data_IF_939649221148
#
_entry.id   IF_939649221148
#
_cell.length_a   1.000
_cell.length_b   1.000
_cell.length_c   1.000
_cell.angle_alpha   90.00
_cell.angle_beta   90.00
_cell.angle_gamma   90.00
#
_symmetry.space_group_name_H-M   'P 1'
#
loop_
_entity.id
_entity.type
_entity.pdbx_description
1 polymer ?
#
# COMPACT_ATOMS: atom_id res chain seq x y z
N UNK A 1 8.28 -24.54 16.65
CA UNK A 1 9.56 -23.99 15.76
C UNK A 1 9.21 -23.66 14.21
N UNK A 2 8.43 -23.65 13.64
CA UNK A 2 7.97 -23.37 12.08
C UNK A 2 7.01 -22.67 12.16
N UNK A 3 7.51 -21.69 10.75
CA UNK A 3 6.73 -20.98 10.19
C UNK A 3 7.58 -19.43 9.99
N UNK A 4 8.42 -19.31 10.19
CA UNK A 4 9.46 -17.82 10.02
C UNK A 4 9.86 -18.08 8.78
N UNK A 5 9.53 -17.93 7.44
CA UNK A 5 10.36 -18.02 6.13
C UNK A 5 9.79 -18.62 5.14
N UNK A 6 8.50 -18.71 5.00
CA UNK A 6 6.81 -19.19 4.25
C UNK A 6 7.17 -17.92 3.24
N UNK A 7 7.42 -18.27 2.15
CA UNK A 7 7.02 -16.94 1.09
C UNK A 7 5.54 -16.95 0.74
N UNK A 8 4.61 -16.55 0.51
CA UNK A 8 3.41 -16.94 0.21
C UNK A 8 3.21 -16.64 -1.46
N UNK A 9 2.92 -17.58 -2.44
CA UNK A 9 3.13 -17.33 -3.43
C UNK A 9 1.97 -17.81 -3.99
N UNK A 10 1.01 -16.84 -5.14
CA UNK A 10 -0.34 -17.13 -5.22
C UNK A 10 -0.45 -16.71 -6.67
N UNK A 11 -1.27 -17.43 -7.75
CA UNK A 11 -1.69 -17.13 -9.11
C UNK A 11 -2.80 -15.76 -9.29
N UNK A 12 -2.41 -15.15 -9.86
CA UNK A 12 -3.10 -13.52 -10.04
C UNK A 12 -3.74 -14.11 -11.49
N UNK A 13 -5.12 -13.12 -11.66
CA UNK A 13 -6.15 -13.05 -12.65
C UNK A 13 -6.19 -12.22 -13.42
N UNK A 14 -5.89 -10.86 -12.78
CA UNK A 14 -5.63 -9.67 -13.52
C UNK A 14 -4.36 -9.46 -14.78
N UNK A 15 -5.11 -9.01 -16.18
CA UNK A 15 -4.18 -8.64 -16.73
C UNK A 15 -2.90 -7.68 -16.19
N UNK A 16 -1.22 -7.71 -16.16
CA UNK A 16 -0.70 -7.25 -16.15
C UNK A 16 0.17 -6.76 -17.17
N UNK A 17 0.46 -5.26 -17.47
CA UNK A 17 1.69 -4.52 -18.14
C UNK A 17 2.35 -3.95 -17.83
N UNK A 18 3.35 -3.83 -18.64
CA UNK A 18 5.11 -3.16 -17.93
C UNK A 18 5.12 -2.09 -19.11
N UNK A 19 6.04 -1.31 -18.52
CA UNK A 19 6.51 -0.35 -19.71
C UNK A 19 7.80 0.12 -19.30
N UNK A 20 8.92 0.61 -20.30
CA UNK A 20 9.89 1.10 -20.18
C UNK A 20 10.11 1.73 -21.78
N UNK A 21 10.41 3.00 -21.61
CA UNK A 21 10.73 4.02 -22.78
C UNK A 21 9.44 3.98 -23.51
N UNK A 22 8.26 4.15 -22.91
CA UNK A 22 7.16 3.79 -23.55
C UNK A 22 6.82 2.49 -24.30
N UNK A 23 7.83 1.52 -24.67
CA UNK A 23 7.24 0.36 -24.91
C UNK A 23 7.08 -0.83 -23.92
N UNK A 24 6.70 -1.87 -24.15
CA UNK A 24 5.96 -2.20 -23.83
C UNK A 24 6.94 -3.73 -23.34
N UNK A 25 7.67 -3.86 -22.02
CA UNK A 25 8.33 -4.52 -21.27
C UNK A 25 7.56 -6.06 -21.10
N UNK A 26 6.41 -5.96 -20.70
CA UNK A 26 5.86 -7.90 -20.67
C UNK A 26 4.30 -7.11 -20.74
N UNK A 27 3.11 -8.27 -21.06
CA UNK A 27 1.85 -8.24 -20.88
C UNK A 27 1.42 -9.34 -20.73
N UNK A 28 1.28 -9.95 -19.54
CA UNK A 28 1.29 -11.45 -18.79
C UNK A 28 -0.73 -11.17 -18.41
N UNK A 29 -1.29 -12.32 -18.51
CA UNK A 29 -2.62 -12.79 -17.86
C UNK A 29 -2.40 -13.85 -16.93
N UNK A 30 -1.84 -13.91 -16.70
CA UNK A 30 -1.42 -15.32 -15.18
C UNK A 30 -0.14 -14.32 -14.57
N UNK A 31 -0.03 -13.65 -14.31
CA UNK A 31 1.20 -13.01 -13.13
C UNK A 31 1.06 -13.54 -12.01
N UNK A 32 2.15 -13.85 -10.95
CA UNK A 32 1.90 -14.20 -9.91
C UNK A 32 1.91 -13.44 -8.56
N UNK A 33 1.75 -13.65 -7.59
CA UNK A 33 1.79 -12.47 -6.30
C UNK A 33 2.62 -13.24 -5.68
N UNK A 34 3.76 -12.68 -5.02
CA UNK A 34 4.75 -13.10 -3.98
C UNK A 34 4.88 -11.91 -3.15
N UNK A 35 4.38 -12.72 -1.62
CA UNK A 35 4.84 -11.97 -0.81
C UNK A 35 6.45 -12.07 -0.30
N UNK A 36 7.29 -11.17 -0.63
CA UNK A 36 8.63 -11.03 -0.32
C UNK A 36 8.56 -10.64 1.20
N UNK A 37 7.83 -9.63 1.25
CA UNK A 37 7.28 -9.03 3.00
C UNK A 37 6.04 -9.39 3.21
N UNK A 38 5.24 -9.02 4.35
CA UNK A 38 4.51 -9.53 5.17
C UNK A 38 3.33 -8.62 4.66
N UNK A 39 3.60 -7.52 4.06
CA UNK A 39 2.20 -6.63 4.01
C UNK A 39 1.93 -6.54 2.46
N UNK A 40 2.71 -6.63 1.63
CA UNK A 40 2.23 -6.62 0.51
C UNK A 40 2.66 -7.31 -0.81
N UNK A 41 2.23 -7.64 -2.08
CA UNK A 41 2.63 -8.81 -2.81
C UNK A 41 3.52 -7.81 -3.84
N UNK A 42 4.66 -8.68 -4.34
CA UNK A 42 5.22 -8.47 -5.50
C UNK A 42 4.67 -8.96 -7.01
N UNK A 43 5.07 -8.59 -8.31
CA UNK A 43 4.64 -9.14 -9.32
C UNK A 43 5.79 -10.10 -9.63
N UNK A 44 5.46 -11.32 -10.11
CA UNK A 44 6.69 -11.96 -10.54
C UNK A 44 5.80 -12.82 -11.63
N UNK A 45 6.35 -12.51 -13.00
CA UNK A 45 5.88 -11.99 -14.70
C UNK A 45 6.24 -14.07 -15.33
N UNK A 46 5.80 -14.49 -15.57
CA UNK A 46 6.24 -15.77 -16.74
C UNK A 46 7.13 -15.16 -18.06
N UNK A 47 7.77 -15.53 -17.82
CA UNK A 47 9.10 -15.45 -18.29
C UNK A 47 8.97 -15.49 -20.25
N UNK A 48 7.63 -16.35 -20.65
CA UNK A 48 7.29 -16.06 -21.58
C UNK A 48 6.24 -14.99 -22.30
N UNK A 49 6.17 -14.06 -21.00
CA UNK A 49 4.93 -12.97 -21.33
C UNK A 49 5.69 -11.42 -21.15
N UNK A 50 7.67 -12.12 -21.51
CA UNK A 50 8.06 -10.68 -21.43
C UNK A 50 8.45 -10.55 -22.56
N UNK A 51 8.36 -9.27 -23.40
CA UNK A 51 8.11 -9.21 -24.90
C UNK A 51 9.25 -8.20 -25.37
N UNK A 52 10.76 -7.86 -23.93
CA UNK A 52 11.75 -7.37 -24.26
C UNK A 52 13.18 -8.14 -24.38
N UNK A 53 14.06 -7.63 -24.74
CA UNK A 53 15.51 -8.35 -24.19
C UNK A 53 15.78 -8.18 -22.78
N UNK A 54 16.08 -9.29 -22.05
CA UNK A 54 16.75 -8.64 -20.60
C UNK A 54 18.06 -9.42 -21.11
N UNK A 55 19.29 -8.58 -20.80
CA UNK A 55 20.64 -8.49 -20.87
C UNK A 55 20.83 -9.30 -19.45
N UNK A 56 21.74 -10.14 -19.42
CA UNK A 56 22.53 -10.71 -18.21
C UNK A 56 23.40 -9.55 -17.22
N UNK A 57 23.24 -8.85 -16.29
CA UNK A 57 24.06 -8.21 -16.21
C UNK A 57 25.77 -8.20 -15.77
N UNK A 58 25.67 -10.37 -15.16
CA UNK A 58 26.94 -10.73 -14.41
C UNK A 58 26.75 -10.50 -12.81
N UNK A 59 25.74 -9.84 -12.42
CA UNK A 59 25.29 -9.53 -10.63
C UNK A 59 24.02 -10.70 -10.62
N UNK A 60 24.38 -10.76 -9.26
CA UNK A 60 23.58 -11.77 -8.41
C UNK A 60 22.94 -11.24 -7.72
N UNK A 61 21.78 -11.60 -6.50
CA UNK A 61 21.11 -11.23 -5.43
C UNK A 61 20.81 -12.23 -4.24
N UNK A 62 21.20 -11.90 -3.21
CA UNK A 62 21.03 -13.29 -2.26
C UNK A 62 19.15 -12.91 -1.52
N UNK A 63 18.38 -13.97 -1.51
CA UNK A 63 17.15 -14.26 -0.73
C UNK A 63 17.99 -15.45 0.13
N UNK A 64 17.12 -14.92 1.33
CA UNK A 64 17.42 -16.06 2.14
C UNK A 64 16.29 -17.38 2.20
N UNK A 65 14.55 -16.85 1.47
CA UNK A 65 14.05 -17.30 1.07
C UNK A 65 13.51 -17.88 -0.35
N UNK A 66 14.06 -17.24 -1.35
CA UNK A 66 14.18 -17.28 -2.76
C UNK A 66 15.33 -17.81 -3.49
N UNK A 67 16.66 -17.94 -3.13
CA UNK A 67 18.04 -18.41 -3.40
C UNK A 67 18.68 -17.20 -4.17
N UNK A 68 19.71 -17.43 -4.71
CA UNK A 68 20.04 -16.29 -5.39
C UNK A 68 19.32 -16.57 -6.87
N UNK A 69 19.62 -14.64 -7.34
CA UNK A 69 18.64 -14.16 -8.18
C UNK A 69 20.19 -13.97 -9.41
N UNK A 70 20.14 -14.36 -10.59
CA UNK A 70 20.83 -13.42 -11.52
C UNK A 70 19.71 -12.07 -12.08
N UNK A 71 20.14 -11.31 -11.85
CA UNK A 71 20.42 -9.90 -12.28
C UNK A 71 20.32 -9.67 -13.71
N UNK A 72 19.40 -8.93 -14.43
CA UNK A 72 19.69 -8.72 -15.82
C UNK A 72 18.74 -6.58 -15.91
N UNK A 73 19.27 -6.56 -16.74
CA UNK A 73 18.98 -5.16 -17.69
C UNK A 73 18.07 -5.37 -18.56
N UNK A 74 16.78 -4.37 -18.31
CA UNK A 74 15.56 -4.42 -18.98
C UNK A 74 16.16 -3.22 -20.50
N UNK A 75 16.14 -3.96 -21.72
CA UNK A 75 16.52 -2.56 -22.61
C UNK A 75 15.07 -2.63 -23.39
N UNK A 76 14.64 -1.63 -23.75
CA UNK A 76 13.52 -1.46 -24.39
C UNK A 76 13.70 -0.03 -25.80
N UNK A 77 14.26 -0.57 -26.61
CA UNK A 77 14.90 0.57 -27.97
C UNK A 77 15.86 1.37 -26.85
N UNK A 78 15.61 2.36 -26.75
CA UNK A 78 17.04 2.98 -26.69
C UNK A 78 17.44 3.28 -24.77
N UNK A 79 15.96 3.16 -24.34
CA UNK A 79 16.53 2.87 -23.12
C UNK A 79 16.61 1.64 -22.27
N UNK A 80 17.54 1.77 -21.10
CA UNK A 80 17.98 0.58 -20.09
C UNK A 80 17.64 0.89 -18.82
N UNK A 81 17.24 -0.16 -17.82
CA UNK A 81 16.64 0.09 -16.84
C UNK A 81 17.97 -1.37 -16.43
N UNK A 82 19.19 -0.75 -15.46
CA UNK A 82 20.07 -1.97 -15.24
C UNK A 82 19.62 -2.41 -13.76
N UNK A 83 20.04 -3.71 -13.78
CA UNK A 83 19.78 -4.42 -12.86
C UNK A 83 18.17 -4.53 -12.53
N UNK A 84 17.10 -4.18 -12.89
CA UNK A 84 15.90 -4.10 -12.75
C UNK A 84 14.98 -4.94 -12.77
N UNK A 85 15.33 -6.36 -13.60
CA UNK A 85 15.20 -7.81 -13.43
C UNK A 85 16.04 -8.58 -13.04
N UNK A 86 15.06 -9.86 -12.09
CA UNK A 86 15.97 -10.30 -11.91
C UNK A 86 15.13 -12.14 -12.08
N UNK A 87 15.71 -13.17 -11.59
CA UNK A 87 15.46 -14.65 -11.85
C UNK A 87 15.83 -15.60 -10.85
N UNK A 88 15.00 -16.25 -10.39
CA UNK A 88 15.49 -17.07 -9.35
C UNK A 88 15.71 -18.73 -10.25
N UNK A 89 16.82 -18.46 -10.75
CA UNK A 89 16.71 -20.08 -11.60
C UNK A 89 16.14 -21.68 -11.25
N UNK A 90 17.63 -21.29 -9.75
CA UNK A 90 17.78 -22.48 -9.12
C UNK A 90 16.87 -22.38 -7.98
N UNK A 91 15.78 -22.05 -7.70
CA UNK A 91 15.05 -20.99 -6.15
C UNK A 91 14.45 -22.64 -5.75
N UNK A 92 14.94 -22.49 -4.06
CA UNK A 92 13.90 -23.41 -3.77
C UNK A 92 12.61 -23.29 -3.51
N UNK A 93 12.33 -22.71 -4.21
CA UNK A 93 10.52 -22.21 -4.35
C UNK A 93 10.44 -22.42 -5.79
N UNK A 94 10.01 -23.61 -6.49
CA UNK A 94 9.73 -24.02 -7.87
C UNK A 94 9.02 -23.33 -8.57
N UNK A 95 7.92 -22.82 -8.08
CA UNK A 95 7.59 -22.01 -9.04
C UNK A 95 7.65 -20.74 -9.22
N UNK A 96 8.69 -19.96 -8.67
CA UNK A 96 9.22 -19.31 -9.30
C UNK A 96 10.53 -18.63 -10.50
N UNK A 97 11.00 -20.38 -10.81
CA UNK A 97 12.18 -20.69 -11.35
C UNK A 97 12.27 -20.12 -13.22
N UNK A 98 10.77 -19.97 -13.60
CA UNK A 98 10.77 -19.79 -15.03
C UNK A 98 9.90 -18.31 -14.47
N UNK A 99 10.11 -17.37 -13.65
CA UNK A 99 8.97 -16.43 -13.45
C UNK A 99 10.66 -15.01 -13.76
N UNK A 100 10.04 -13.60 -14.19
CA UNK A 100 10.82 -12.33 -13.95
C UNK A 100 10.08 -11.20 -13.44
N UNK A 101 11.05 -11.44 -12.26
CA UNK A 101 10.63 -9.76 -10.83
C UNK A 101 11.27 -8.78 -11.79
N UNK A 102 10.56 -8.05 -12.10
CA UNK A 102 10.91 -6.24 -12.52
C UNK A 102 10.56 -5.91 -11.42
N UNK A 103 11.79 -4.84 -10.61
CA UNK A 103 11.94 -3.81 -10.01
C UNK A 103 10.51 -2.09 -10.02
N UNK A 104 10.06 -2.63 -9.57
CA UNK A 104 8.59 -2.08 -9.75
C UNK A 104 8.81 -0.12 -10.07
N UNK A 105 9.52 0.40 -9.22
CA UNK A 105 10.12 1.61 -9.57
C UNK A 105 11.35 1.93 -10.56
N UNK A 106 11.75 1.32 -11.02
CA UNK A 106 12.66 1.03 -11.96
C UNK A 106 12.08 1.19 -13.54
N UNK A 107 10.87 0.64 -13.74
CA UNK A 107 10.04 0.69 -15.07
C UNK A 107 9.49 2.09 -14.85
N UNK A 108 8.98 2.59 -16.09
CA UNK A 108 8.09 3.96 -16.26
C UNK A 108 6.55 4.01 -15.72
N UNK A 109 5.76 2.74 -16.41
CA UNK A 109 4.53 2.60 -16.08
C UNK A 109 4.25 1.16 -15.77
N UNK A 110 2.97 0.94 -14.81
CA UNK A 110 2.48 -0.26 -14.36
C UNK A 110 0.92 -0.21 -14.61
N UNK A 111 0.42 -1.17 -15.55
CA UNK A 111 -1.07 -1.26 -15.34
C UNK A 111 -1.68 -2.72 -14.89
N UNK A 112 -2.47 -2.45 -14.16
CA UNK A 112 -3.59 -3.59 -13.58
C UNK A 112 -4.70 -3.48 -15.02
N UNK A 113 -5.17 -4.60 -15.55
CA UNK A 113 -6.41 -4.18 -16.50
C UNK A 113 -5.79 -2.65 -17.39
N UNK A 114 -6.68 -2.08 -17.31
CA UNK A 114 -6.00 -0.69 -18.23
C UNK A 114 -6.11 0.31 -17.45
N UNK A 115 -5.67 0.74 -15.75
CA UNK A 115 -5.80 1.30 -14.91
C UNK A 115 -4.35 1.31 -14.54
N UNK A 116 -3.26 1.95 -14.40
CA UNK A 116 -1.90 2.29 -14.23
C UNK A 116 -2.18 2.49 -12.32
N UNK A 117 -1.07 1.72 -12.05
CA UNK A 117 -0.82 1.25 -10.73
C UNK A 117 0.33 1.98 -10.40
N UNK A 118 1.36 2.00 -9.29
CA UNK A 118 2.32 2.91 -8.44
C UNK A 118 3.00 2.22 -7.28
N UNK A 119 3.96 2.44 -7.17
CA UNK A 119 4.91 2.02 -5.85
C UNK A 119 4.94 0.59 -5.64
N UNK A 120 3.62 -0.33 -5.91
CA UNK A 120 4.01 -1.98 -5.82
C UNK A 120 2.40 -2.42 -5.99
N UNK A 121 2.20 -3.73 -6.48
CA UNK A 121 0.58 -4.44 -6.68
C UNK A 121 -0.69 -3.98 -5.73
N UNK A 122 -1.54 -4.15 -5.74
CA UNK A 122 -2.50 -3.97 -5.14
C UNK A 122 -2.53 -5.74 -4.73
N UNK A 123 -2.55 -5.76 -3.32
CA UNK A 123 -3.01 -7.15 -2.64
C UNK A 123 -4.54 -7.41 -3.24
N UNK A 124 -4.59 -8.88 -4.20
CA UNK A 124 -5.92 -9.39 -4.23
C UNK A 124 -7.50 -9.23 -3.12
N UNK A 125 -6.84 -9.65 -1.84
CA UNK A 125 -7.47 -9.40 -0.79
C UNK A 125 -7.93 -8.36 0.36
N UNK A 126 -7.69 -7.19 0.12
CA UNK A 126 -7.85 -6.20 0.10
C UNK A 126 -8.99 -5.09 -0.14
N UNK A 127 -10.13 -5.56 0.53
CA UNK A 127 -11.42 -4.89 0.24
C UNK A 127 -11.40 -3.62 1.04
N UNK A 128 -11.54 -2.12 0.42
CA UNK A 128 -11.83 -0.83 1.02
C UNK A 128 -13.57 -1.03 0.97
N UNK A 129 -14.38 -0.97 2.26
CA UNK A 129 -15.80 -0.69 2.40
C UNK A 129 -15.82 0.25 3.13
N UNK A 130 -16.43 1.37 2.73
CA UNK A 130 -16.63 2.77 3.20
C UNK A 130 -18.00 2.99 3.48
N UNK A 131 -18.61 2.94 4.70
CA UNK A 131 -20.00 2.74 5.16
C UNK A 131 -20.47 4.19 6.34
N UNK A 132 -21.41 4.87 5.59
CA UNK A 132 -22.53 5.67 6.47
C UNK A 132 -22.29 5.41 7.55
N UNK A 133 -22.51 5.94 8.36
CA UNK A 133 -23.06 5.53 10.43
C UNK A 133 -23.23 6.76 11.27
N UNK A 134 -24.48 6.72 11.76
CA UNK A 134 -25.15 7.07 12.92
C UNK A 134 -24.50 7.02 14.18
N UNK A 135 -23.53 5.89 14.27
CA UNK A 135 -23.13 5.58 16.09
C UNK A 135 -22.29 7.04 16.04
N UNK A 136 -22.21 7.08 17.42
CA UNK A 136 -21.64 8.40 17.67
C UNK A 136 -20.14 8.65 18.25
N UNK A 137 -19.21 8.69 17.57
CA UNK A 137 -17.72 9.02 17.57
C UNK A 137 -17.07 10.20 17.83
N UNK A 138 -16.08 9.59 19.23
CA UNK A 138 -15.63 10.69 19.86
C UNK A 138 -14.18 10.35 20.22
N UNK A 139 -13.32 11.29 19.67
CA UNK A 139 -12.02 11.17 19.99
C UNK A 139 -11.19 12.17 20.45
N UNK A 140 -10.35 11.65 21.69
CA UNK A 140 -9.35 12.33 22.64
C UNK A 140 -8.33 12.17 22.76
N UNK A 141 -7.37 13.35 22.88
CA UNK A 141 -5.45 13.20 23.01
C UNK A 141 -5.65 13.99 24.40
N UNK A 142 -5.12 13.16 25.26
CA UNK A 142 -4.41 13.49 26.50
C UNK A 142 -5.94 14.21 27.70
N UNK A 143 -6.50 13.27 27.00
CA UNK A 143 -8.19 13.58 27.72
C UNK A 143 -9.00 15.17 27.05
N UNK A 144 -8.10 15.83 26.39
CA UNK A 144 -8.98 16.62 25.28
C UNK A 144 -9.94 16.35 24.14
N UNK A 145 -11.34 16.09 23.92
CA UNK A 145 -11.74 15.49 23.12
C UNK A 145 -11.39 16.75 21.77
N UNK A 146 -11.03 16.03 20.99
CA UNK A 146 -10.19 16.74 19.18
C UNK A 146 -11.28 16.59 18.08
N UNK A 147 -12.26 15.65 18.57
CA UNK A 147 -13.27 14.98 17.70
C UNK A 147 -14.29 14.77 17.90
N UNK A 148 -15.82 15.30 17.59
CA UNK A 148 -17.00 14.11 17.97
C UNK A 148 -18.36 14.76 17.14
N UNK A 149 -18.84 13.17 16.71
CA UNK A 149 -19.77 13.15 15.30
C UNK A 149 -20.75 11.58 15.69
N UNK A 150 -22.18 11.86 14.99
CA UNK A 150 -23.20 10.77 14.68
C UNK A 150 -23.03 10.99 13.28
N UNK A 151 -22.42 11.55 12.15
CA UNK A 151 -22.45 11.66 11.13
C UNK A 151 -20.67 10.53 10.37
N UNK A 152 -20.03 9.65 10.94
CA UNK A 152 -18.94 9.42 10.44
C UNK A 152 -18.95 8.36 9.54
N UNK A 153 -17.82 8.46 8.41
CA UNK A 153 -17.78 6.89 7.41
C UNK A 153 -17.12 6.09 7.86
N UNK A 154 -17.38 5.19 8.28
CA UNK A 154 -16.82 3.91 8.75
C UNK A 154 -16.03 3.42 7.66
N UNK A 155 -14.37 3.00 7.68
CA UNK A 155 -13.58 2.45 6.93
C UNK A 155 -13.21 1.16 7.14
N UNK A 156 -13.48 0.08 6.54
CA UNK A 156 -12.72 -1.50 6.98
C UNK A 156 -12.14 -1.48 5.72
N UNK A 157 -11.04 -2.24 6.37
CA UNK A 157 -10.27 -2.67 4.91
C UNK A 157 -9.48 -4.03 5.59
N UNK A 158 -9.44 -4.93 4.69
CA UNK A 158 -9.19 -6.56 5.04
C UNK A 158 -7.60 -6.48 5.83
N UNK A 159 -7.22 -6.90 7.27
CA UNK A 159 -6.07 -6.76 7.89
C UNK A 159 -5.73 -5.58 8.77
N UNK A 160 -6.27 -4.31 8.75
CA UNK A 160 -6.70 -3.53 9.55
C UNK A 160 -7.52 -2.71 10.50
N UNK A 161 -7.11 -2.16 11.16
CA UNK A 161 -8.61 -1.63 12.39
C UNK A 161 -9.37 -0.93 11.44
N UNK A 162 -10.62 -0.92 11.51
CA UNK A 162 -11.67 0.35 11.23
C UNK A 162 -11.36 1.67 11.56
N UNK A 163 -11.31 2.40 10.31
CA UNK A 163 -10.97 4.05 10.84
C UNK A 163 -12.18 4.63 10.72
N UNK A 164 -12.10 5.45 11.45
CA UNK A 164 -13.40 6.64 11.87
C UNK A 164 -12.68 7.60 11.09
N UNK A 165 -13.24 8.36 9.61
CA UNK A 165 -13.68 9.35 9.16
C UNK A 165 -14.30 10.02 9.76
N UNK A 166 -14.62 11.70 10.11
CA UNK A 166 -15.07 12.41 10.39
C UNK A 166 -15.13 13.99 9.82
N UNK A 167 -16.47 14.52 9.59
CA UNK A 167 -16.52 15.78 8.98
C UNK A 167 -15.65 16.61 9.46
N UNK A 168 -14.82 17.27 9.14
CA UNK A 168 -13.58 18.82 9.45
C UNK A 168 -14.57 19.03 10.33
N UNK A 169 -16.00 19.51 10.11
CA UNK A 169 -16.86 20.76 11.20
C UNK A 169 -17.05 19.95 11.91
N UNK A 170 -16.94 18.75 12.30
CA UNK A 170 -16.75 18.13 13.75
C UNK A 170 -15.39 17.85 14.03
N UNK A 171 -14.33 18.47 13.51
CA UNK A 171 -12.75 18.20 14.38
C UNK A 171 -12.77 19.73 15.17
N UNK A 172 -12.45 20.04 16.34
CA UNK A 172 -11.61 21.41 17.09
C UNK A 172 -10.33 21.73 16.31
N UNK A 173 -10.81 22.58 14.74
CA UNK A 173 -9.66 22.57 14.08
C UNK A 173 -8.77 23.53 14.98
N UNK A 174 -8.96 24.64 15.69
CA UNK A 174 -8.25 25.42 16.32
C UNK A 174 -7.03 24.74 16.82
N UNK A 175 -7.03 23.38 17.26
CA UNK A 175 -5.77 22.58 17.72
C UNK A 175 -5.38 21.96 16.67
N UNK A 176 -5.27 22.06 15.61
CA UNK A 176 -4.90 21.34 13.92
C UNK A 176 -3.95 21.89 13.61
N UNK A 177 -2.31 21.63 13.46
CA UNK A 177 -1.40 22.14 12.63
C UNK A 177 -1.27 21.56 11.59
N UNK A 178 -1.04 22.30 10.24
CA UNK A 178 -0.75 21.61 9.02
C UNK A 178 0.50 20.98 8.94
N UNK A 179 0.48 20.22 8.39
CA UNK A 179 1.77 18.94 8.55
C UNK A 179 2.45 19.26 6.99
N UNK A 180 3.97 19.07 6.57
CA UNK A 180 4.13 18.75 5.23
C UNK A 180 4.84 17.33 5.09
N UNK A 181 3.98 15.66 5.48
CA UNK A 181 4.39 15.05 5.52
C UNK A 181 3.22 14.65 4.69
N UNK A 182 3.05 13.58 3.85
CA UNK A 182 2.65 12.90 2.82
C UNK A 182 2.75 11.63 2.57
N UNK A 183 1.87 10.55 2.37
CA UNK A 183 2.21 9.42 1.83
C UNK A 183 1.17 8.73 0.75
N UNK A 184 1.75 8.03 0.42
CA UNK A 184 1.03 7.01 -0.45
C UNK A 184 0.57 5.93 -0.28
N UNK A 185 -0.67 5.38 -0.68
CA UNK A 185 -1.78 4.38 -0.58
C UNK A 185 -1.80 4.08 -2.03
N UNK A 186 -1.98 2.77 -2.31
CA UNK A 186 -2.00 2.32 -3.99
C UNK A 186 -3.55 1.93 -3.95
N UNK A 187 -4.19 2.36 -2.68
CA UNK A 187 -5.99 2.02 -3.03
C UNK A 187 -6.42 3.07 -2.49
N UNK A 188 -5.79 4.26 -1.91
CA UNK A 188 -6.72 5.35 -1.46
C UNK A 188 -6.14 6.64 -2.20
N UNK A 189 -5.31 6.61 -2.78
CA UNK A 189 -4.45 7.68 -3.04
C UNK A 189 -3.37 8.21 -2.53
N UNK A 190 -2.86 9.77 -2.25
CA UNK A 190 -2.29 10.57 -1.41
C UNK A 190 -3.13 10.96 -0.34
N UNK A 191 -2.24 10.60 0.90
CA UNK A 191 -2.58 11.04 2.31
C UNK A 191 -1.93 12.26 2.58
N UNK A 192 -2.63 13.35 3.01
CA UNK A 192 -1.97 14.70 3.65
C UNK A 192 -2.12 14.89 5.07
N UNK A 193 -1.33 15.00 5.92
CA UNK A 193 -1.94 15.35 7.38
C UNK A 193 -1.57 16.35 8.31
N UNK A 194 -2.57 16.58 9.53
CA UNK A 194 -2.36 17.24 10.37
C UNK A 194 -1.56 16.85 12.09
N UNK A 195 -0.81 17.47 12.35
CA UNK A 195 -0.37 17.22 14.05
C UNK A 195 -1.37 18.16 14.72
N UNK A 196 -1.92 17.57 15.72
CA UNK A 196 -2.81 17.93 17.02
C UNK A 196 -1.75 18.68 18.35
N UNK A 197 -1.67 19.62 18.61
CA UNK A 197 -1.33 20.38 19.80
C UNK A 197 -2.52 20.80 21.02
N UNK A 198 -2.12 20.08 21.96
CA UNK A 198 -2.77 19.94 23.21
C UNK A 198 -2.05 20.49 24.52
N UNK A 199 -2.46 21.85 25.06
CA UNK A 199 -1.60 22.23 25.68
C UNK A 199 0.02 22.59 25.08
N UNK A 200 1.01 22.69 25.58
CA UNK A 200 2.12 22.52 25.30
C UNK A 200 2.83 21.32 24.58
N UNK A 201 2.25 20.08 24.18
CA UNK A 201 2.36 19.38 24.06
C UNK A 201 1.90 19.11 22.14
N UNK A 202 2.49 18.45 20.96
CA UNK A 202 2.69 18.69 19.81
C UNK A 202 1.98 17.06 19.85
N UNK A 203 1.29 16.10 19.37
CA UNK A 203 1.01 15.29 18.50
C UNK A 203 1.44 15.09 17.11
N UNK A 204 2.48 14.81 16.75
CA UNK A 204 2.62 14.80 15.59
C UNK A 204 2.28 14.06 14.47
N UNK A 205 1.25 14.57 13.26
CA UNK A 205 1.15 13.59 12.10
C UNK A 205 -0.16 12.20 12.94
N UNK A 206 -1.05 12.74 13.45
CA UNK A 206 -1.33 12.11 13.90
C UNK A 206 -3.39 12.18 13.44
N UNK A 207 -3.53 13.12 12.63
CA UNK A 207 -4.35 13.00 11.69
C UNK A 207 -4.00 13.02 10.31
N UNK A 208 -4.77 11.95 9.36
CA UNK A 208 -4.57 12.27 8.18
C UNK A 208 -5.42 12.42 7.28
N UNK A 209 -5.58 13.19 6.04
CA UNK A 209 -7.22 12.89 5.43
C UNK A 209 -6.55 12.98 3.68
N UNK A 210 -7.41 12.69 2.89
CA UNK A 210 -6.93 12.17 1.17
C UNK A 210 -8.41 13.69 0.57
N UNK A 211 -7.50 14.84 0.41
CA UNK A 211 -8.01 15.41 -0.89
C UNK A 211 -8.86 15.18 -2.02
N UNK A 212 -8.17 13.91 -2.79
CA UNK A 212 -8.28 13.65 -3.93
C UNK A 212 -7.87 11.75 -4.06
N UNK A 213 -8.82 10.94 -3.24
CA UNK A 213 -8.63 10.11 -2.96
C UNK A 213 -9.08 9.24 -4.39
N UNK A 214 -8.59 7.68 -4.15
CA UNK A 214 -8.79 7.03 -5.50
C UNK A 214 -10.63 6.25 -5.62
N UNK A 215 -10.93 6.08 -6.76
CA UNK A 215 -12.38 5.71 -6.67
C UNK A 215 -12.77 4.96 -5.70
N UNK A 216 -12.26 4.04 -5.29
CA UNK A 216 -12.77 3.10 -3.88
C UNK A 216 -12.79 3.87 -3.19
N UNK A 217 -12.42 4.67 -2.52
CA UNK A 217 -12.15 5.37 -1.35
C UNK A 217 -12.59 6.68 -1.54
N UNK A 218 -13.46 7.22 -2.71
CA UNK A 218 -14.23 8.46 -2.40
C UNK A 218 -15.09 8.53 -1.37
N UNK A 219 -16.01 7.88 -1.45
CA UNK A 219 -16.65 7.97 0.04
C UNK A 219 -15.86 8.84 1.29
N UNK A 220 -14.71 8.82 1.43
CA UNK A 220 -13.64 9.38 2.30
C UNK A 220 -12.95 10.96 1.81
N UNK A 221 -13.15 11.15 0.81
CA UNK A 221 -12.96 12.49 0.56
C UNK A 221 -12.84 13.79 1.34
N UNK A 222 -12.02 14.17 1.70
CA UNK A 222 -12.42 15.47 2.43
C UNK A 222 -12.54 15.44 3.83
N UNK A 223 -12.59 14.10 4.37
CA UNK A 223 -12.54 14.02 5.94
C UNK A 223 -11.34 13.42 6.51
N UNK A 224 -11.41 13.48 8.04
CA UNK A 224 -10.45 13.36 8.39
C UNK A 224 -10.53 11.87 9.66
N UNK A 225 -8.98 11.39 9.95
CA UNK A 225 -9.58 10.17 10.50
C UNK A 225 -7.53 10.24 11.43
N UNK A 226 -8.17 9.04 12.68
CA UNK A 226 -7.06 9.58 13.53
C UNK A 226 -6.38 7.96 13.52
N UNK A 227 -5.25 8.25 13.81
CA UNK A 227 -5.10 6.84 14.34
C UNK A 227 -5.12 6.11 15.48
N UNK A 228 -5.85 5.43 15.78
CA UNK A 228 -6.58 4.89 16.44
C UNK A 228 -4.91 4.02 17.73
N UNK A 229 -4.67 3.59 17.28
CA UNK A 229 -3.21 3.49 18.13
C UNK A 229 -2.54 4.61 19.00
N UNK A 230 -2.68 5.55 18.78
CA UNK A 230 -1.87 6.96 19.37
C UNK A 230 -3.09 7.74 19.55
N UNK A 231 -4.42 7.78 20.00
CA UNK A 231 -5.63 8.29 20.90
C UNK A 231 -6.71 7.36 20.98
N UNK A 232 -7.37 7.89 21.58
CA UNK A 232 -8.49 7.38 22.31
C UNK A 232 -9.79 7.45 22.02
N UNK A 233 -10.46 6.51 21.42
CA UNK A 233 -11.39 6.34 20.83
C UNK A 233 -12.79 5.95 21.16
N UNK A 234 -13.53 6.58 21.54
CA UNK A 234 -14.67 6.02 21.99
C UNK A 234 -16.21 5.84 21.04
N UNK A 235 -16.70 4.98 20.56
CA UNK A 235 -17.82 5.00 20.00
C UNK A 235 -19.00 4.22 20.60
N UNK A 236 -20.11 4.91 20.38
CA UNK A 236 -21.35 4.99 21.36
C UNK A 236 -20.75 5.07 23.05
N UNK A 237 -20.07 6.13 23.06
CA UNK A 237 -19.65 5.99 24.62
C UNK A 237 -18.95 5.24 25.20
N UNK A 238 -18.88 3.59 24.19
CA UNK A 238 -17.52 2.96 24.72
C UNK A 238 -16.18 3.28 24.39
N UNK A 239 -15.32 3.39 25.42
CA UNK A 239 -13.87 3.28 24.78
C UNK A 239 -13.47 2.05 23.87
N UNK A 240 -13.09 1.99 23.24
CA UNK A 240 -12.50 1.44 22.09
C UNK A 240 -10.96 0.86 21.90
N UNK A 241 -10.31 -0.51 23.12
CA UNK A 241 -8.90 -0.25 22.60
C UNK A 241 -7.81 -0.16 21.29
N UNK A 242 -6.61 0.33 21.94
CA UNK A 242 -6.27 0.85 20.96
C UNK A 242 -5.52 -0.66 20.30
N UNK A 243 -5.63 -0.58 18.67
CA UNK A 243 -4.64 -1.56 18.22
C UNK A 243 -3.49 -1.44 18.44
N UNK A 244 -2.58 -2.78 17.52
CA UNK A 244 -1.54 -2.50 17.44
C UNK A 244 -1.15 -3.21 16.46
N UNK A 245 -0.20 -2.25 15.37
CA UNK A 245 -0.48 -2.17 13.85
C UNK A 245 1.08 -1.65 13.49
N UNK A 246 1.59 -1.70 12.66
CA UNK A 246 2.90 -1.00 11.77
C UNK A 246 2.84 0.49 12.30
N UNK A 247 2.10 0.98 12.35
CA UNK A 247 1.53 2.73 12.70
C UNK A 247 1.71 2.72 14.69
N UNK A 248 1.97 1.61 15.10
CA UNK A 248 2.16 2.24 16.20
C UNK A 248 3.61 2.65 17.16
#
# INVERSE_FOLDING_TARGET
>A
MQARGRVKIEPGTRRVRVYLGGALVADTLAPVYVWEVPYYPAYYIPRADVKVELIASGNTDHSPSRGEATLYTVKSGDKEAVDAARIYHDSPLEELRDLVRFDFAAMDAWFEEDEEIYVHPRSPYTRVDVLGSSRHVRVEIDGVTVAESANARLLFETGLPTRYYLPKTAVRMDLLEPSSTHTACPYKGEASYYSVRVGDKLHEDVVWYYDTPLPESQKVAGLVAFYNEKVDTFVDGVLQPRPKTHFS
#
